data_IF_218607017176
#
_entry.id   IF_218607017176
#
_cell.length_a   1.000
_cell.length_b   1.000
_cell.length_c   1.000
_cell.angle_alpha   90.00
_cell.angle_beta   90.00
_cell.angle_gamma   90.00
#
_symmetry.space_group_name_H-M   'P 1'
#
loop_
_entity.id
_entity.type
_entity.pdbx_description
1 polymer ?
#
# COMPACT_ATOMS: atom_id res chain seq x y z
N UNK A 1 30.71 1.44 0.00
CA UNK A 1 29.54 2.55 -0.76
C UNK A 1 28.05 2.25 -0.08
N UNK A 2 27.28 3.16 -0.09
CA UNK A 2 26.01 2.86 0.29
C UNK A 2 25.48 2.18 -1.52
N UNK A 3 24.77 1.36 -0.78
CA UNK A 3 24.00 0.66 -2.30
C UNK A 3 22.93 1.75 -2.30
N UNK A 4 22.34 2.10 -3.43
CA UNK A 4 20.88 2.91 -3.36
C UNK A 4 19.79 1.65 -3.17
N UNK A 5 18.68 1.77 -2.31
CA UNK A 5 17.55 1.14 -1.82
C UNK A 5 16.75 1.57 -2.96
N UNK A 6 16.40 0.46 -4.01
CA UNK A 6 15.40 0.64 -5.15
C UNK A 6 14.36 -0.20 -4.67
N UNK A 7 13.61 0.43 -3.79
CA UNK A 7 12.38 -0.38 -2.76
C UNK A 7 11.36 0.02 -4.26
N UNK A 8 10.65 -0.98 -4.67
CA UNK A 8 9.22 -0.59 -5.26
C UNK A 8 8.29 -0.31 -4.39
N UNK A 9 8.05 0.67 -3.88
CA UNK A 9 6.59 1.69 -4.11
C UNK A 9 6.28 1.62 -5.34
N UNK A 10 5.23 1.66 -5.84
CA UNK A 10 4.42 2.45 -6.91
C UNK A 10 4.97 3.99 -6.45
N UNK A 11 5.54 4.74 -7.34
CA UNK A 11 6.17 6.12 -7.64
C UNK A 11 4.92 6.63 -6.61
N UNK A 12 6.27 7.63 -5.96
CA UNK A 12 6.06 9.02 -5.27
C UNK A 12 6.35 9.73 -5.97
N UNK A 13 6.01 10.99 -6.73
CA UNK A 13 6.27 11.96 -7.37
C UNK A 13 7.55 12.91 -6.94
N UNK A 14 8.84 13.65 -7.86
CA UNK A 14 9.60 14.22 -7.00
C UNK A 14 9.07 15.57 -7.23
N UNK A 15 9.22 16.59 -6.48
CA UNK A 15 9.41 17.70 -6.29
C UNK A 15 10.75 18.60 -5.45
N UNK A 16 11.62 18.75 -6.04
CA UNK A 16 12.44 20.39 -5.00
C UNK A 16 13.88 20.34 -4.53
N UNK A 17 14.59 21.23 -4.75
CA UNK A 17 16.32 20.44 -4.13
C UNK A 17 16.77 20.77 -2.68
N UNK A 18 17.59 19.97 -2.57
CA UNK A 18 18.49 20.39 -1.63
C UNK A 18 18.21 20.46 0.24
N UNK A 19 18.82 19.14 0.48
CA UNK A 19 19.48 19.12 1.87
C UNK A 19 19.97 17.83 2.05
N UNK A 20 21.56 17.74 2.25
CA UNK A 20 22.15 16.18 2.70
C UNK A 20 21.22 15.81 4.32
N UNK A 21 21.08 14.50 4.50
CA UNK A 21 21.22 14.02 5.98
C UNK A 21 20.33 12.34 5.84
N UNK A 22 20.82 11.27 5.72
CA UNK A 22 20.37 10.51 6.00
C UNK A 22 19.12 9.60 5.29
N UNK A 23 19.07 8.80 4.50
CA UNK A 23 17.72 8.34 3.53
C UNK A 23 17.65 7.00 4.56
N UNK A 24 16.45 7.24 5.09
CA UNK A 24 15.74 6.33 5.70
C UNK A 24 14.38 6.73 4.65
N UNK A 25 14.33 5.74 3.69
CA UNK A 25 12.56 6.18 2.77
C UNK A 25 11.83 4.64 2.93
N UNK A 26 10.66 5.03 3.79
CA UNK A 26 9.82 4.19 4.15
C UNK A 26 8.55 3.77 2.84
N UNK A 27 8.06 2.63 3.10
CA UNK A 27 6.76 2.36 2.68
C UNK A 27 5.87 2.91 2.11
N UNK A 28 4.77 3.42 0.82
CA UNK A 28 3.79 4.51 1.20
C UNK A 28 2.84 3.94 1.66
N UNK A 29 2.20 3.95 2.84
CA UNK A 29 0.78 4.18 3.16
C UNK A 29 0.27 5.10 3.13
N UNK A 30 -0.69 5.76 2.57
CA UNK A 30 -1.16 7.15 2.88
C UNK A 30 -1.53 7.80 4.12
N UNK A 31 -1.60 8.80 4.68
CA UNK A 31 -1.40 9.36 5.73
C UNK A 31 -1.67 10.77 5.40
N UNK A 32 -3.49 11.12 5.09
CA UNK A 32 -3.69 12.92 5.54
C UNK A 32 -4.65 12.61 6.74
N UNK A 33 -3.37 13.27 7.78
CA UNK A 33 -3.98 13.87 9.00
C UNK A 33 -3.74 15.56 8.85
N UNK A 34 -4.24 16.08 9.17
CA UNK A 34 -4.41 17.50 10.09
C UNK A 34 -5.54 17.94 9.99
N UNK A 35 -6.33 18.06 11.21
CA UNK A 35 -7.20 18.57 11.66
C UNK A 35 -6.81 19.76 12.44
N UNK A 36 -7.30 21.25 12.34
CA UNK A 36 -7.56 22.17 13.34
C UNK A 36 -6.27 23.21 13.88
N UNK A 37 -6.31 23.86 12.37
CA UNK A 37 -6.18 25.16 12.76
C UNK A 37 -6.92 26.23 14.03
N UNK A 38 -6.32 27.05 14.94
CA UNK A 38 -5.89 28.54 15.37
C UNK A 38 -4.97 28.93 16.47
N UNK A 39 -4.81 30.13 16.57
CA UNK A 39 -3.62 30.10 17.08
C UNK A 39 -3.27 30.92 18.48
N UNK A 40 -2.13 30.59 19.16
CA UNK A 40 -1.83 31.65 20.14
C UNK A 40 -0.23 31.48 20.54
N UNK A 41 0.34 33.23 19.84
CA UNK A 41 1.15 33.92 20.44
C UNK A 41 2.21 33.54 21.24
N UNK A 42 3.17 33.93 19.73
CA UNK A 42 5.10 34.38 20.71
C UNK A 42 5.22 34.95 21.96
N UNK A 43 5.24 34.28 22.64
CA UNK A 43 7.00 34.78 23.67
C UNK A 43 8.05 34.06 23.73
N UNK A 44 8.99 35.43 23.30
CA UNK A 44 10.29 35.48 23.00
C UNK A 44 10.98 35.48 23.96
N UNK A 45 12.19 34.60 24.23
CA UNK A 45 13.58 34.83 25.24
C UNK A 45 14.19 33.88 25.74
N UNK A 46 15.43 33.89 25.80
CA UNK A 46 16.49 33.73 24.72
C UNK A 46 17.46 32.66 25.31
N UNK A 47 18.90 31.86 24.07
CA UNK A 47 19.60 31.32 24.50
C UNK A 47 20.85 31.93 24.66
N UNK A 48 21.94 31.58 25.80
CA UNK A 48 23.33 32.00 26.41
C UNK A 48 23.97 31.29 26.42
N UNK A 49 24.87 30.99 25.43
CA UNK A 49 26.42 30.73 25.72
C UNK A 49 27.09 31.15 24.52
N UNK A 50 27.98 31.61 24.90
CA UNK A 50 28.83 32.80 23.97
C UNK A 50 30.17 31.98 23.02
N UNK A 51 30.75 32.04 21.98
CA UNK A 51 32.15 31.63 21.71
C UNK A 51 32.33 33.10 21.23
N UNK A 52 33.45 33.65 21.49
CA UNK A 52 33.86 35.03 21.17
C UNK A 52 34.57 35.02 19.77
N UNK A 53 34.62 35.90 19.15
CA UNK A 53 35.47 36.50 17.74
C UNK A 53 36.76 35.32 16.81
N UNK A 54 36.60 36.34 15.54
CA UNK A 54 37.35 36.72 15.03
C UNK A 54 36.69 37.80 13.88
N UNK A 55 37.45 38.85 13.50
CA UNK A 55 36.77 39.82 12.97
C UNK A 55 37.50 40.83 11.71
N UNK A 56 36.73 40.57 10.40
CA UNK A 56 37.59 41.81 9.41
C UNK A 56 35.77 42.06 8.42
N UNK A 57 35.46 43.58 8.48
CA UNK A 57 36.09 44.77 7.57
C UNK A 57 35.67 43.94 6.17
N UNK A 58 34.67 45.13 5.43
CA UNK A 58 34.38 46.62 5.09
C UNK A 58 32.86 46.51 4.33
N UNK A 59 32.18 47.38 4.54
CA UNK A 59 32.11 48.51 3.70
C UNK A 59 30.54 48.72 3.03
N UNK A 60 29.35 48.87 3.14
CA UNK A 60 28.41 50.40 2.75
C UNK A 60 28.22 50.15 0.89
N UNK A 61 26.85 50.41 1.03
CA UNK A 61 26.31 51.55 0.08
C UNK A 61 24.87 51.36 -0.40
N UNK A 62 23.67 51.87 -0.55
CA UNK A 62 22.49 52.41 -0.28
C UNK A 62 22.22 52.52 -2.41
N UNK A 63 21.04 53.01 -2.50
CA UNK A 63 20.09 52.70 -2.97
C UNK A 63 19.69 53.53 -3.96
N UNK A 64 18.19 53.30 -5.04
CA UNK A 64 17.47 53.88 -6.17
C UNK A 64 16.20 52.83 -6.11
N UNK A 65 15.42 53.08 -5.71
CA UNK A 65 14.13 53.62 -5.78
C UNK A 65 13.56 54.67 -6.81
N UNK A 66 12.34 54.08 -7.22
CA UNK A 66 11.16 55.25 -7.53
C UNK A 66 10.04 54.72 -7.68
N UNK A 67 8.99 54.95 -6.49
CA UNK A 67 7.57 55.70 -7.01
C UNK A 67 7.26 55.54 -8.33
N UNK A 68 5.77 55.68 -8.55
CA UNK A 68 5.02 56.11 -7.90
C UNK A 68 3.70 56.30 -8.14
N UNK A 69 2.08 55.19 -7.08
CA UNK A 69 1.17 55.40 -8.11
C UNK A 69 0.76 57.11 -8.46
N UNK A 70 -0.90 57.12 -8.57
CA UNK A 70 -1.91 56.36 -7.89
C UNK A 70 -3.27 56.36 -8.59
N UNK A 71 -4.75 56.32 -8.08
CA UNK A 71 -5.74 56.45 -8.08
C UNK A 71 -6.07 56.44 -9.76
N UNK A 72 -7.55 56.13 -9.98
CA UNK A 72 -8.93 56.48 -9.97
C UNK A 72 -9.86 55.77 -10.76
N UNK A 73 -11.01 55.59 -10.32
CA UNK A 73 -12.52 56.14 -11.33
C UNK A 73 -12.96 54.45 -12.01
N UNK A 74 -14.13 54.13 -12.07
CA UNK A 74 -15.41 53.63 -12.46
C UNK A 74 -15.60 53.58 -13.53
N UNK A 75 -16.63 52.31 -14.12
CA UNK A 75 -17.62 52.21 -15.01
C UNK A 75 -17.81 51.31 -16.32
N UNK A 76 -19.00 50.84 -16.25
CA UNK A 76 -19.61 50.05 -17.58
C UNK A 76 -19.31 49.06 -18.30
N UNK A 77 -19.83 47.61 -18.43
CA UNK A 77 -20.75 46.87 -19.40
C UNK A 77 -20.88 45.76 -19.09
N UNK A 78 -22.29 45.13 -18.43
CA UNK A 78 -23.16 44.90 -19.40
C UNK A 78 -23.34 43.64 -20.13
N UNK A 79 -23.46 42.27 -19.38
CA UNK A 79 -24.49 41.33 -20.04
C UNK A 79 -23.67 39.93 -20.91
N UNK A 80 -23.63 39.34 -19.77
CA UNK A 80 -24.53 37.90 -20.43
C UNK A 80 -24.11 36.39 -19.76
N UNK A 81 -25.28 36.05 -18.64
CA UNK A 81 -25.10 34.72 -18.27
C UNK A 81 -26.49 34.25 -18.57
N UNK A 82 -26.27 32.40 -18.69
CA UNK A 82 -27.38 31.63 -19.21
C UNK A 82 -28.12 30.95 -18.34
N UNK A 83 -28.94 30.93 -18.37
CA UNK A 83 -29.96 30.11 -17.05
C UNK A 83 -30.28 28.54 -17.02
N UNK A 84 -30.68 28.63 -16.04
CA UNK A 84 -30.68 26.96 -15.72
C UNK A 84 -32.20 26.31 -16.00
N UNK A 85 -31.81 24.90 -16.37
CA UNK A 85 -32.73 23.73 -16.89
C UNK A 85 -33.32 23.23 -15.86
N UNK A 86 -34.95 22.99 -15.94
CA UNK A 86 -35.95 22.47 -15.08
C UNK A 86 -35.85 20.98 -15.78
N UNK A 87 -36.42 20.22 -15.40
CA UNK A 87 -36.58 18.47 -15.84
C UNK A 87 -38.19 18.58 -15.70
N UNK A 88 -38.68 17.62 -16.91
CA UNK A 88 -40.38 17.79 -17.35
C UNK A 88 -40.63 16.84 -16.22
N UNK A 89 -41.90 16.59 -16.20
CA UNK A 89 -43.06 16.08 -15.66
C UNK A 89 -43.70 15.11 -16.94
N UNK A 90 -44.02 13.64 -16.15
CA UNK A 90 -44.79 12.97 -17.45
C UNK A 90 -45.55 11.60 -16.28
N UNK A 91 -46.57 11.34 -16.75
CA UNK A 91 -47.95 10.68 -16.30
C UNK A 91 -47.65 9.25 -15.57
N UNK A 92 -48.29 8.63 -14.79
CA UNK A 92 -48.96 7.62 -14.70
C UNK A 92 -49.79 6.53 -15.76
N UNK A 93 -49.30 5.41 -16.06
CA UNK A 93 -49.91 4.55 -16.34
C UNK A 93 -50.25 3.15 -15.85
N UNK A 94 -50.94 2.09 -15.43
CA UNK A 94 -51.00 1.21 -14.95
C UNK A 94 -50.91 -0.54 -15.97
N UNK A 95 -50.53 -1.19 -15.41
CA UNK A 95 -50.90 -2.73 -16.20
C UNK A 95 -50.03 -3.47 -16.47
N UNK A 96 -49.90 -4.70 -16.34
CA UNK A 96 -49.60 -6.44 -16.75
C UNK A 96 -48.49 -6.35 -16.71
N UNK A 97 -48.31 -7.88 -16.53
CA UNK A 97 -46.83 -8.77 -16.55
C UNK A 97 -46.18 -9.33 -18.12
N UNK A 98 -44.74 -9.46 -18.05
CA UNK A 98 -44.35 -9.82 -19.29
C UNK A 98 -42.59 -9.27 -19.22
N UNK A 99 -41.95 -10.65 -19.29
CA UNK A 99 -40.29 -10.43 -19.39
C UNK A 99 -39.96 -9.89 -20.86
N UNK A 100 -39.03 -9.55 -21.33
CA UNK A 100 -38.40 -9.63 -22.10
C UNK A 100 -36.19 -8.93 -21.91
N UNK A 101 -35.80 -9.89 -22.69
CA UNK A 101 -34.19 -9.68 -22.28
C UNK A 101 -33.85 -8.81 -23.54
N UNK A 102 -32.46 -7.69 -23.42
CA UNK A 102 -31.43 -7.52 -23.47
C UNK A 102 -32.06 -5.82 -24.83
N UNK A 103 -31.37 -4.81 -24.39
CA UNK A 103 -31.02 -3.85 -25.29
C UNK A 103 -30.20 -2.87 -24.36
N UNK A 104 -28.88 -2.68 -24.94
CA UNK A 104 -27.34 -2.10 -24.13
C UNK A 104 -28.02 -0.81 -25.15
N UNK A 105 -27.38 0.09 -24.63
CA UNK A 105 -26.94 1.61 -25.18
C UNK A 105 -27.05 2.53 -24.62
N UNK A 106 -26.45 4.11 -24.74
CA UNK A 106 -24.71 4.55 -24.09
C UNK A 106 -25.41 5.67 -22.84
N UNK A 107 -23.76 5.30 -22.53
CA UNK A 107 -23.75 6.40 -21.50
C UNK A 107 -24.38 7.96 -20.71
N UNK A 108 -24.50 8.09 -19.24
CA UNK A 108 -23.90 9.01 -18.93
C UNK A 108 -23.80 8.90 -17.52
N UNK A 109 -22.23 9.43 -17.31
CA UNK A 109 -21.33 9.54 -16.25
C UNK A 109 -22.30 11.04 -15.18
N UNK A 110 -22.57 10.70 -14.26
CA UNK A 110 -22.72 11.77 -12.85
C UNK A 110 -21.78 10.74 -11.57
N UNK A 111 -20.55 11.88 -11.36
CA UNK A 111 -19.79 11.92 -10.43
C UNK A 111 -20.33 12.45 -9.71
N UNK A 112 -20.03 11.68 -8.35
CA UNK A 112 -20.91 12.17 -6.48
C UNK A 112 -20.59 11.24 -5.21
N UNK A 113 -19.32 10.02 -6.11
CA UNK A 113 -19.06 9.36 -4.90
C UNK A 113 -17.18 9.09 -4.97
N UNK A 114 -16.60 9.56 -3.60
CA UNK A 114 -15.06 9.42 -3.63
C UNK A 114 -15.10 7.78 -3.59
N UNK A 115 -14.05 7.19 -4.70
CA UNK A 115 -13.96 6.07 -4.80
C UNK A 115 -13.33 5.80 -3.72
N UNK A 116 -13.62 4.40 -3.39
CA UNK A 116 -13.12 3.91 -1.98
C UNK A 116 -11.61 3.50 -2.85
N UNK A 117 -10.94 2.14 -1.30
CA UNK A 117 -9.78 1.98 -1.71
C UNK A 117 -9.46 1.18 -2.50
N UNK A 118 -8.93 1.35 -3.46
CA UNK A 118 -8.13 1.30 -4.96
C UNK A 118 -7.20 -0.31 -4.65
N UNK A 119 -7.61 -1.55 -5.17
CA UNK A 119 -7.06 -2.65 -5.08
C UNK A 119 -6.16 -2.92 -6.21
N UNK A 120 -5.06 -3.41 -6.33
CA UNK A 120 -4.29 -4.45 -7.60
C UNK A 120 -4.24 -5.60 -7.06
N UNK A 121 -4.96 -6.73 -8.86
CA UNK A 121 -4.48 -8.00 -8.49
C UNK A 121 -3.55 -8.35 -9.95
N UNK A 122 -2.82 -9.27 -9.63
CA UNK A 122 -2.00 -10.09 -10.51
C UNK A 122 -2.55 -10.76 -11.33
N UNK A 123 -3.59 -11.48 -11.16
CA UNK A 123 -4.32 -13.28 -12.17
C UNK A 123 -5.64 -12.77 -12.38
N UNK A 124 -6.13 -11.99 -12.14
CA UNK A 124 -7.98 -11.78 -12.02
C UNK A 124 -8.20 -11.74 -13.70
N UNK A 125 -8.98 -13.12 -13.77
CA UNK A 125 -9.59 -13.43 -15.23
C UNK A 125 -11.57 -13.33 -15.18
N UNK A 126 -11.84 -13.49 -16.22
CA UNK A 126 -13.84 -13.77 -16.89
C UNK A 126 -14.31 -14.17 -15.23
N UNK A 127 -15.23 -13.65 -15.12
CA UNK A 127 -16.23 -14.13 -13.91
C UNK A 127 -16.18 -13.24 -12.45
N UNK A 128 -15.38 -12.10 -12.38
CA UNK A 128 -15.08 -11.19 -11.24
C UNK A 128 -16.11 -10.13 -11.72
N UNK A 129 -16.82 -9.24 -10.60
CA UNK A 129 -16.89 -7.79 -11.05
C UNK A 129 -15.14 -6.95 -10.86
N UNK A 130 -14.82 -6.67 -11.73
CA UNK A 130 -13.45 -5.90 -11.47
C UNK A 130 -13.94 -4.46 -11.89
N UNK A 131 -15.10 -3.42 -11.43
CA UNK A 131 -15.10 -2.54 -11.75
C UNK A 131 -14.41 -1.31 -10.27
N UNK A 132 -14.58 -1.79 -9.54
CA UNK A 132 -13.59 -1.63 -7.89
C UNK A 132 -12.11 -1.68 -8.15
N UNK A 133 -11.73 -2.70 -9.06
CA UNK A 133 -10.16 -3.21 -9.53
C UNK A 133 -9.42 -2.30 -9.89
N UNK A 134 -8.30 -1.31 -9.29
CA UNK A 134 -7.08 -0.52 -10.24
C UNK A 134 -6.32 -1.43 -11.13
N UNK A 135 -6.50 -0.77 -12.52
CA UNK A 135 -5.24 -1.47 -13.54
C UNK A 135 -4.33 -1.16 -13.23
N UNK A 136 -3.77 -1.68 -11.59
CA UNK A 136 -2.10 -1.22 -11.75
C UNK A 136 -2.06 -2.73 -11.01
N UNK A 137 -1.75 -3.44 -11.94
CA UNK A 137 -1.55 -5.17 -11.47
C UNK A 137 0.34 -5.08 -11.82
N UNK A 138 0.83 -6.16 -11.36
CA UNK A 138 2.17 -6.17 -10.88
C UNK A 138 2.58 -5.88 -12.45
N UNK A 139 2.24 -6.61 -13.63
CA UNK A 139 2.71 -6.16 -14.96
C UNK A 139 2.81 -5.18 -15.39
N UNK A 140 1.47 -4.39 -14.88
CA UNK A 140 1.41 -2.95 -15.20
C UNK A 140 2.20 -2.35 -14.27
N UNK A 141 3.12 -2.37 -13.03
CA UNK A 141 3.55 -1.78 -12.21
C UNK A 141 5.30 -2.17 -13.00
N UNK A 142 5.66 -3.76 -13.24
CA UNK A 142 6.43 -3.61 -13.97
C UNK A 142 7.19 -3.06 -15.66
N UNK A 143 5.48 -2.70 -16.64
CA UNK A 143 5.84 -1.57 -17.39
C UNK A 143 6.20 -0.48 -16.81
N UNK A 144 5.63 0.22 -16.10
CA UNK A 144 6.32 1.78 -15.99
C UNK A 144 7.52 1.83 -14.75
N UNK A 145 8.00 0.83 -13.74
CA UNK A 145 9.23 0.24 -14.11
C UNK A 145 10.27 0.44 -14.58
N UNK A 146 10.01 0.03 -16.07
CA UNK A 146 10.77 0.15 -17.55
C UNK A 146 10.95 1.12 -17.82
N UNK A 147 9.97 2.23 -17.99
CA UNK A 147 10.31 3.38 -18.63
C UNK A 147 10.80 4.47 -17.46
N UNK A 148 10.57 4.01 -16.37
CA UNK A 148 11.05 4.77 -15.37
C UNK A 148 12.95 4.53 -15.23
N UNK A 149 12.97 3.03 -15.26
CA UNK A 149 14.55 2.74 -15.82
C UNK A 149 15.35 3.83 -17.09
N UNK A 150 14.31 3.78 -18.09
CA UNK A 150 14.75 4.68 -19.09
C UNK A 150 15.41 5.96 -18.77
N UNK A 151 14.66 6.36 -17.47
CA UNK A 151 14.92 7.78 -17.35
C UNK A 151 16.25 8.11 -16.17
N UNK A 152 16.63 6.70 -15.76
CA UNK A 152 17.50 6.80 -14.94
C UNK A 152 19.08 6.39 -15.63
N UNK A 153 19.37 6.37 -16.77
CA UNK A 153 20.32 5.96 -17.35
C UNK A 153 20.43 6.22 -18.83
N UNK A 154 21.31 6.47 -19.62
CA UNK A 154 21.37 7.13 -20.94
C UNK A 154 21.75 5.52 -21.72
N UNK A 155 22.67 5.23 -21.29
CA UNK A 155 22.71 3.88 -21.81
C UNK A 155 22.30 2.55 -21.21
N UNK A 156 22.42 1.44 -22.20
CA UNK A 156 21.83 -0.01 -21.53
C UNK A 156 22.76 0.15 -19.87
N UNK A 157 24.17 0.26 -20.35
CA UNK A 157 24.94 0.06 -19.40
C UNK A 157 25.36 0.87 -18.05
N UNK A 158 24.54 1.46 -18.08
CA UNK A 158 24.38 2.50 -16.81
C UNK A 158 23.07 1.96 -16.25
N UNK A 159 21.92 1.63 -17.65
CA UNK A 159 20.59 0.74 -16.40
C UNK A 159 21.17 -0.25 -15.77
N UNK A 160 21.77 -1.06 -16.29
CA UNK A 160 22.01 -2.78 -16.13
C UNK A 160 22.88 -2.17 -14.51
N UNK A 161 24.11 -1.55 -15.01
CA UNK A 161 24.95 -0.95 -13.26
C UNK A 161 23.75 -0.71 -12.30
N UNK A 162 22.82 0.40 -12.31
CA UNK A 162 21.96 0.63 -11.64
C UNK A 162 21.19 -0.38 -10.90
N UNK A 163 20.76 -1.32 -12.13
CA UNK A 163 19.73 -2.45 -11.47
C UNK A 163 20.40 -3.50 -10.34
N UNK A 164 22.09 -3.66 -11.22
CA UNK A 164 22.61 -4.58 -10.55
C UNK A 164 23.43 -4.33 -9.15
N UNK A 165 23.58 -2.66 -8.96
CA UNK A 165 23.55 -2.41 -7.42
C UNK A 165 22.54 -2.05 -6.72
N UNK A 166 21.40 -2.13 -7.14
CA UNK A 166 20.21 -2.32 -6.46
C UNK A 166 19.59 -3.18 -5.65
N UNK A 167 18.49 -2.98 -4.08
CA UNK A 167 18.01 -3.99 -4.21
C UNK A 167 16.66 -3.68 -4.65
N UNK A 168 15.72 -4.76 -4.97
CA UNK A 168 14.70 -4.95 -5.45
C UNK A 168 13.66 -5.64 -4.24
N UNK A 169 13.08 -4.66 -3.44
CA UNK A 169 11.26 -5.63 -2.43
C UNK A 169 10.39 -5.78 -3.30
N UNK A 170 9.79 -7.03 -3.51
CA UNK A 170 8.73 -7.17 -4.49
C UNK A 170 7.81 -8.23 -3.81
N UNK A 171 7.11 -7.36 -3.13
CA UNK A 171 5.95 -7.76 -2.24
C UNK A 171 5.43 -6.78 -1.45
N UNK A 172 4.23 -6.93 -0.62
CA UNK A 172 3.66 -8.52 -0.35
C UNK A 172 2.22 -8.25 -2.43
N UNK A 173 2.60 -9.50 -2.56
CA UNK A 173 2.32 -9.51 -4.02
C UNK A 173 1.05 -11.01 -3.62
N UNK A 174 0.10 -11.21 -4.28
CA UNK A 174 -0.94 -11.74 -4.70
C UNK A 174 -1.89 -12.18 -3.30
N UNK A 175 -2.05 -11.36 -2.01
CA UNK A 175 -3.43 -11.54 -1.51
C UNK A 175 -4.58 -10.71 -2.02
N UNK A 176 -4.23 -9.70 -3.13
CA UNK A 176 -5.71 -9.51 -3.95
C UNK A 176 -5.94 -10.33 -4.51
N UNK A 177 -5.72 -11.48 -5.31
CA UNK A 177 -5.93 -12.11 -6.20
C UNK A 177 -7.02 -13.27 -5.19
N UNK A 178 -6.69 -13.43 -4.07
CA UNK A 178 -7.41 -13.99 -3.44
C UNK A 178 -8.99 -13.25 -2.65
N UNK A 179 -8.33 -11.84 -1.89
CA UNK A 179 -9.34 -10.91 -1.20
C UNK A 179 -10.58 -10.39 -2.25
N UNK A 180 -10.25 -10.40 -3.66
CA UNK A 180 -11.22 -10.04 -4.11
C UNK A 180 -12.43 -11.28 -4.82
N UNK A 181 -11.73 -12.19 -4.95
CA UNK A 181 -13.27 -13.51 -5.34
C UNK A 181 -13.50 -13.88 -3.69
N UNK A 182 -13.07 -13.77 -2.83
CA UNK A 182 -13.76 -14.14 -1.33
C UNK A 182 -14.67 -13.07 -0.86
N UNK A 183 -14.29 -11.81 -1.10
CA UNK A 183 -15.02 -10.49 -0.45
C UNK A 183 -16.81 -10.63 -1.85
N UNK A 184 -16.50 -11.42 -2.90
CA UNK A 184 -17.66 -11.74 -3.78
C UNK A 184 -17.87 -13.03 -3.91
N UNK A 185 -17.62 -13.13 -2.37
CA UNK A 185 -18.72 -14.82 -2.37
C UNK A 185 -18.06 -15.89 -3.08
N UNK A 186 -16.89 -16.21 -3.66
CA UNK A 186 -16.53 -17.39 -4.72
C UNK A 186 -15.74 -18.31 -3.51
N UNK A 187 -16.34 -19.83 -3.54
CA UNK A 187 -15.51 -20.45 -3.06
C UNK A 187 -14.49 -20.89 -2.68
N UNK A 188 -14.08 -21.34 -1.87
CA UNK A 188 -12.77 -22.27 -1.18
C UNK A 188 -11.83 -22.84 -2.02
N UNK A 189 -12.53 -23.87 -3.51
CA UNK A 189 -12.04 -24.48 -4.06
C UNK A 189 -11.63 -23.54 -5.41
N UNK A 190 -12.98 -22.11 -5.78
CA UNK A 190 -12.60 -21.63 -6.71
C UNK A 190 -11.33 -20.63 -7.04
N UNK A 191 -11.05 -20.19 -5.48
CA UNK A 191 -9.62 -19.34 -5.01
C UNK A 191 -8.59 -19.94 -5.05
N UNK A 192 -8.28 -21.91 -4.86
CA UNK A 192 -7.19 -22.05 -4.57
C UNK A 192 -7.18 -22.62 -5.88
N UNK A 193 -7.90 -22.37 -6.59
CA UNK A 193 -7.45 -22.79 -8.44
C UNK A 193 -6.68 -21.59 -8.72
N UNK A 194 -6.80 -20.56 -8.19
CA UNK A 194 -5.99 -19.17 -8.48
C UNK A 194 -4.24 -19.54 -8.13
N UNK A 195 -4.11 -20.42 -7.12
CA UNK A 195 -2.61 -20.38 -6.31
C UNK A 195 -1.77 -20.10 -7.58
N UNK A 196 -1.34 -21.60 -8.28
CA UNK A 196 -0.54 -21.58 -9.77
C UNK A 196 -0.43 -20.44 -10.35
N UNK A 197 -1.41 -19.64 -10.86
CA UNK A 197 -1.47 -18.57 -11.56
C UNK A 197 -1.34 -17.27 -11.22
N UNK A 198 -1.20 -16.83 -9.97
CA UNK A 198 -0.67 -15.90 -9.17
C UNK A 198 0.87 -16.30 -9.11
N UNK A 199 1.22 -17.65 -8.68
CA UNK A 199 3.00 -17.76 -8.72
C UNK A 199 3.25 -17.45 -9.57
N UNK A 200 2.93 -18.08 -10.79
CA UNK A 200 2.93 -17.89 -12.63
C UNK A 200 3.52 -15.81 -12.35
N UNK A 201 2.53 -15.63 -11.94
CA UNK A 201 2.45 -13.85 -12.62
C UNK A 201 4.08 -13.64 -11.68
N UNK A 202 4.05 -13.53 -10.50
CA UNK A 202 4.88 -13.44 -9.75
C UNK A 202 6.52 -13.75 -10.52
N UNK A 203 6.44 -14.80 -10.53
CA UNK A 203 7.67 -16.12 -11.58
C UNK A 203 8.09 -15.15 -12.83
N UNK A 204 6.94 -14.41 -13.56
CA UNK A 204 7.14 -13.94 -15.00
C UNK A 204 7.74 -12.33 -14.19
N UNK A 205 7.22 -11.72 -13.57
CA UNK A 205 8.03 -10.36 -13.09
C UNK A 205 9.14 -10.51 -12.35
N UNK A 206 9.65 -11.41 -11.91
CA UNK A 206 10.87 -11.73 -11.17
C UNK A 206 11.63 -12.03 -11.87
N UNK A 207 11.55 -12.56 -12.90
CA UNK A 207 12.33 -13.02 -14.76
C UNK A 207 12.63 -11.76 -15.59
N UNK A 208 11.50 -11.20 -15.31
CA UNK A 208 11.42 -9.70 -16.14
C UNK A 208 12.39 -8.83 -15.60
N UNK A 209 12.61 -8.50 -13.81
CA UNK A 209 13.63 -7.74 -13.31
C UNK A 209 15.09 -8.47 -13.22
N UNK A 210 14.75 -9.52 -13.70
CA UNK A 210 16.57 -10.29 -13.71
C UNK A 210 17.05 -9.66 -14.93
N UNK A 211 16.37 -9.86 -15.99
CA UNK A 211 16.54 -9.81 -17.34
C UNK A 211 16.69 -8.49 -17.57
N UNK A 212 16.45 -7.27 -16.76
CA UNK A 212 16.69 -5.91 -16.98
C UNK A 212 17.85 -5.83 -15.81
N UNK A 213 18.77 -6.27 -15.16
CA UNK A 213 19.40 -6.78 -14.85
C UNK A 213 20.03 -6.66 -12.85
N UNK A 214 18.76 -7.02 -12.64
CA UNK A 214 18.61 -6.93 -10.99
C UNK A 214 19.02 -8.17 -10.59
N UNK A 215 19.83 -8.16 -9.37
CA UNK A 215 21.05 -8.86 -8.97
C UNK A 215 20.27 -9.61 -7.16
N UNK A 216 19.64 -8.36 -6.71
CA UNK A 216 19.62 -8.43 -5.30
C UNK A 216 17.96 -8.50 -5.07
N UNK A 217 17.50 -9.56 -4.68
CA UNK A 217 15.80 -9.24 -4.71
C UNK A 217 15.29 -10.00 -3.44
N UNK A 218 14.20 -9.28 -2.39
CA UNK A 218 14.50 -10.28 -1.67
C UNK A 218 12.44 -9.86 -1.83
N UNK A 219 11.72 -11.10 -1.68
CA UNK A 219 10.18 -11.41 -2.42
C UNK A 219 9.46 -11.92 -1.14
N UNK A 220 8.57 -10.93 -0.23
CA UNK A 220 7.78 -11.59 0.57
C UNK A 220 6.63 -12.66 0.15
N UNK A 221 6.38 -13.54 1.04
CA UNK A 221 5.17 -14.01 0.96
C UNK A 221 4.17 -13.76 1.49
N UNK A 222 3.02 -14.02 1.29
CA UNK A 222 1.82 -13.38 1.88
C UNK A 222 1.51 -13.25 3.59
N UNK A 223 1.07 -12.67 3.94
CA UNK A 223 0.66 -12.42 5.53
C UNK A 223 -0.85 -13.92 6.05
N UNK A 224 -0.93 -14.57 7.52
CA UNK A 224 -1.66 -15.51 7.83
C UNK A 224 -3.09 -14.86 7.18
N UNK A 225 -3.68 -14.79 6.22
CA UNK A 225 -4.47 -14.25 5.63
C UNK A 225 -6.17 -14.54 6.96
N UNK A 226 -5.70 -16.34 7.59
CA UNK A 226 -6.35 -16.25 8.52
C UNK A 226 -7.26 -15.61 9.98
N UNK A 227 -5.88 -14.92 9.90
CA UNK A 227 -5.96 -13.73 11.41
C UNK A 227 -6.08 -12.81 11.03
N UNK A 228 -6.61 -11.66 9.96
CA UNK A 228 -6.44 -10.94 9.17
C UNK A 228 -8.32 -10.54 10.14
N UNK A 229 -8.46 -9.63 9.93
CA UNK A 229 -10.19 -9.09 10.95
C UNK A 229 -11.23 -9.01 9.68
N UNK A 230 -10.53 -9.01 8.56
CA UNK A 230 -11.84 -8.99 7.62
C UNK A 230 -11.99 -10.06 7.09
N UNK A 231 -11.07 -11.39 7.34
CA UNK A 231 -11.48 -12.72 7.10
C UNK A 231 -12.11 -13.28 7.98
N UNK A 232 -11.80 -12.67 9.56
CA UNK A 232 -12.47 -13.41 10.55
C UNK A 232 -14.35 -13.08 10.74
N UNK A 233 -14.13 -11.27 10.19
CA UNK A 233 -15.51 -11.48 10.05
C UNK A 233 -16.38 -11.79 8.81
N UNK A 234 -15.53 -11.69 7.54
CA UNK A 234 -16.50 -12.91 6.36
C UNK A 234 -16.84 -14.19 6.86
N UNK A 235 -15.92 -15.06 7.74
CA UNK A 235 -16.51 -16.31 8.16
C UNK A 235 -16.71 -16.54 8.89
N UNK A 236 -17.40 -15.51 9.93
CA UNK A 236 -17.57 -15.49 11.07
C UNK A 236 -18.92 -16.63 11.58
N UNK A 237 -19.92 -17.10 9.82
CA UNK A 237 -21.00 -17.62 10.34
C UNK A 237 -20.76 -19.19 9.81
N UNK A 238 -19.33 -19.38 9.20
CA UNK A 238 -18.92 -20.59 8.57
C UNK A 238 -19.40 -21.90 9.15
N UNK A 239 -19.70 -22.01 10.70
CA UNK A 239 -20.62 -22.92 11.36
C UNK A 239 -19.78 -23.94 11.56
N UNK A 240 -18.50 -24.43 11.18
CA UNK A 240 -17.62 -25.06 11.40
C UNK A 240 -17.14 -24.66 13.05
N UNK A 241 -17.41 -25.71 14.04
CA UNK A 241 -16.74 -25.28 15.61
C UNK A 241 -15.21 -25.26 15.19
N UNK A 242 -14.68 -25.87 14.29
CA UNK A 242 -13.09 -26.25 13.96
C UNK A 242 -12.29 -25.65 12.84
N UNK A 243 -13.01 -24.84 12.32
CA UNK A 243 -12.05 -23.38 11.68
C UNK A 243 -11.31 -22.75 12.16
N UNK A 244 -11.46 -22.54 13.47
CA UNK A 244 -10.27 -21.51 14.02
C UNK A 244 -9.57 -22.32 15.15
N UNK A 245 -8.52 -21.69 14.76
CA UNK A 245 -6.98 -22.05 15.81
C UNK A 245 -7.24 -21.83 16.95
N UNK A 246 -7.61 -22.84 18.40
CA UNK A 246 -7.53 -22.79 19.50
C UNK A 246 -7.00 -21.55 20.33
N UNK A 247 -5.13 -21.23 19.88
CA UNK A 247 -4.65 -20.51 20.28
C UNK A 247 -4.45 -19.33 19.95
N UNK A 248 -4.79 -19.37 18.81
CA UNK A 248 -4.63 -17.51 17.80
C UNK A 248 -5.97 -16.98 17.57
N UNK A 249 -7.05 -18.12 17.62
CA UNK A 249 -8.51 -17.71 16.96
C UNK A 249 -8.39 -17.15 15.77
N UNK A 250 -7.19 -17.43 14.57
CA UNK A 250 -7.02 -16.91 13.49
C UNK A 250 -7.92 -18.59 12.71
N UNK A 251 -8.68 -18.18 11.47
CA UNK A 251 -8.97 -19.40 10.76
C UNK A 251 -7.89 -20.21 9.58
N UNK A 252 -8.26 -21.78 10.48
CA UNK A 252 -7.09 -22.48 9.79
C UNK A 252 -7.10 -22.80 8.05
N UNK A 253 -8.21 -22.69 7.42
CA UNK A 253 -8.09 -23.21 6.42
C UNK A 253 -7.69 -21.74 5.71
N UNK A 254 -7.64 -21.00 5.67
CA UNK A 254 -7.08 -19.57 4.93
C UNK A 254 -5.35 -19.58 5.28
N UNK A 255 -4.95 -19.97 6.38
CA UNK A 255 -3.91 -19.92 6.78
C UNK A 255 -3.25 -21.67 6.66
N UNK A 256 -3.66 -22.44 6.83
CA UNK A 256 -3.08 -24.16 6.77
C UNK A 256 -2.98 -24.48 5.21
N UNK A 257 -3.95 -24.04 4.46
CA UNK A 257 -4.62 -24.90 3.29
C UNK A 257 -4.09 -23.35 1.61
N UNK A 258 -4.41 -21.88 2.38
CA UNK A 258 -4.63 -21.25 0.99
C UNK A 258 -3.11 -20.62 1.22
N UNK A 259 -3.15 -19.94 2.30
CA UNK A 259 -1.55 -18.88 2.44
C UNK A 259 -0.43 -20.06 2.35
N UNK A 260 -0.53 -21.06 2.92
CA UNK A 260 0.72 -22.05 3.26
C UNK A 260 1.17 -22.75 2.07
N UNK A 261 -0.17 -23.09 1.09
CA UNK A 261 0.09 -23.75 -0.41
C UNK A 261 0.85 -22.45 -1.18
N UNK A 262 0.07 -21.05 -1.06
CA UNK A 262 0.86 -19.77 -1.88
C UNK A 262 2.26 -19.63 -1.50
N UNK A 263 2.61 -19.67 -0.60
CA UNK A 263 3.92 -19.70 0.50
C UNK A 263 4.86 -20.57 0.57
N UNK A 264 4.45 -22.05 -0.35
CA UNK A 264 5.15 -23.06 -0.32
C UNK A 264 5.56 -22.90 -1.91
N UNK A 265 4.71 -22.46 -2.63
CA UNK A 265 4.71 -22.66 -4.47
C UNK A 265 5.86 -21.05 -4.51
N UNK A 266 5.47 -20.46 -4.01
CA UNK A 266 6.25 -18.95 -3.98
C UNK A 266 7.89 -19.81 -3.36
N UNK A 267 8.25 -20.06 -2.33
CA UNK A 267 9.31 -20.48 -2.23
C UNK A 267 10.26 -21.64 -3.49
N UNK A 268 8.95 -22.53 -4.08
CA UNK A 268 9.73 -23.28 -4.77
C UNK A 268 10.14 -22.80 -6.09
N UNK A 269 8.79 -21.78 -6.95
CA UNK A 269 9.34 -21.04 -8.11
C UNK A 269 10.95 -20.49 -7.53
N UNK A 270 10.70 -19.69 -6.42
CA UNK A 270 12.31 -18.92 -6.07
C UNK A 270 13.06 -19.85 -6.44
N UNK A 271 13.19 -21.27 -5.71
CA UNK A 271 14.24 -22.28 -5.95
C UNK A 271 14.69 -22.84 -7.57
N UNK A 272 13.62 -22.47 -8.19
CA UNK A 272 14.16 -22.90 -9.73
C UNK A 272 14.52 -21.43 -10.33
N UNK A 273 14.05 -20.29 -9.88
CA UNK A 273 14.58 -19.16 -10.59
C UNK A 273 16.04 -18.97 -10.30
N UNK A 274 16.55 -19.80 -9.43
CA UNK A 274 17.98 -19.74 -8.31
C UNK A 274 19.18 -20.52 -9.41
N UNK A 275 18.30 -21.77 -9.48
CA UNK A 275 19.00 -22.87 -10.64
C UNK A 275 19.13 -22.15 -11.52
N UNK A 276 17.79 -21.34 -12.22
CA UNK A 276 18.44 -20.53 -13.52
C UNK A 276 19.36 -19.27 -13.76
N UNK A 277 19.00 -18.93 -12.60
CA UNK A 277 20.06 -17.77 -12.54
C UNK A 277 21.27 -18.06 -11.07
N UNK A 278 22.25 -18.30 -11.43
CA UNK A 278 23.59 -18.34 -10.57
C UNK A 278 23.89 -17.01 -9.54
N UNK A 279 24.13 -16.05 -10.61
CA UNK A 279 24.68 -15.05 -10.16
C UNK A 279 23.47 -14.18 -9.72
N UNK A 280 22.31 -14.41 -8.90
CA UNK A 280 21.14 -13.68 -8.88
C UNK A 280 20.47 -13.90 -7.58
N UNK A 281 21.16 -13.11 -5.90
CA UNK A 281 20.09 -13.15 -4.70
C UNK A 281 18.97 -13.22 -4.87
N UNK A 282 18.13 -14.34 -4.69
CA UNK A 282 16.96 -14.35 -4.66
C UNK A 282 16.29 -14.62 -3.28
N UNK A 283 15.66 -13.88 -2.36
CA UNK A 283 15.60 -14.21 -0.90
C UNK A 283 14.45 -14.32 -0.49
N UNK A 284 13.75 -15.15 0.29
CA UNK A 284 12.26 -15.32 0.35
C UNK A 284 12.43 -14.39 1.58
N UNK A 285 11.58 -13.64 2.19
CA UNK A 285 10.71 -13.21 3.14
C UNK A 285 9.58 -13.54 3.69
N UNK A 286 9.68 -13.99 4.93
CA UNK A 286 8.58 -14.64 5.67
C UNK A 286 8.00 -13.97 6.51
N UNK A 287 7.26 -12.92 5.64
CA UNK A 287 6.00 -12.16 5.90
C UNK A 287 4.71 -12.98 6.75
N UNK A 288 4.86 -14.54 6.75
CA UNK A 288 3.74 -15.22 7.40
C UNK A 288 4.04 -15.63 8.99
N UNK A 289 5.36 -16.07 8.85
CA UNK A 289 5.90 -16.39 10.20
C UNK A 289 6.16 -15.38 10.87
N UNK A 290 5.87 -14.03 10.51
CA UNK A 290 6.71 -13.16 11.06
C UNK A 290 5.38 -12.31 11.78
N UNK A 291 4.74 -12.18 10.94
CA UNK A 291 2.73 -11.64 11.55
C UNK A 291 2.24 -12.63 12.45
N UNK A 292 2.37 -14.13 12.58
CA UNK A 292 2.09 -15.03 13.34
C UNK A 292 2.62 -15.54 14.55
N UNK A 293 3.95 -14.74 14.55
CA UNK A 293 4.73 -14.75 16.30
C UNK A 293 4.24 -13.97 16.46
N UNK A 294 3.55 -12.41 16.27
CA UNK A 294 3.34 -11.38 16.55
C UNK A 294 1.87 -11.78 17.17
N UNK A 295 0.91 -12.48 16.49
CA UNK A 295 -0.34 -12.76 16.88
C UNK A 295 -0.24 -14.10 17.79
N UNK A 296 0.65 -14.81 17.99
CA UNK A 296 0.91 -15.90 18.95
C UNK A 296 1.14 -15.45 20.44
N UNK A 297 2.26 -14.87 20.36
CA UNK A 297 2.50 -13.83 21.73
C UNK A 297 2.49 -12.23 21.41
N UNK A 298 0.68 -11.70 21.53
CA UNK A 298 0.58 -10.30 21.19
C UNK A 298 1.58 -9.84 22.34
N UNK A 299 1.31 -10.02 23.49
CA UNK A 299 1.94 -9.24 25.10
C UNK A 299 3.40 -9.38 25.04
N UNK A 300 4.20 -10.05 24.81
CA UNK A 300 5.46 -10.37 24.40
C UNK A 300 6.26 -9.39 23.20
N UNK A 301 5.02 -9.21 22.42
CA UNK A 301 5.07 -8.38 20.65
C UNK A 301 4.77 -6.63 21.37
N UNK A 302 4.63 -6.39 22.57
CA UNK A 302 3.71 -5.30 22.92
C UNK A 302 2.91 -4.79 22.88
N UNK A 303 1.90 -5.72 22.20
CA UNK A 303 0.22 -5.44 21.57
C UNK A 303 -0.76 -6.24 22.78
N UNK A 304 -2.07 -5.64 22.82
CA UNK A 304 -2.78 -6.11 24.14
C UNK A 304 -3.70 -7.71 23.33
N UNK A 305 -3.43 -8.57 24.25
CA UNK A 305 -4.09 -9.75 23.97
C UNK A 305 -5.73 -9.91 23.21
N UNK A 306 -5.83 -8.84 23.98
CA UNK A 306 -7.87 -8.93 23.90
C UNK A 306 -8.07 -8.16 21.98
N UNK A 307 -7.33 -7.31 21.72
CA UNK A 307 -7.33 -6.33 20.43
C UNK A 307 -6.30 -7.47 19.67
N UNK A 308 -5.97 -7.87 19.79
CA UNK A 308 -5.02 -8.99 18.83
C UNK A 308 -5.54 -9.14 17.28
N UNK A 309 -6.89 -9.57 17.37
CA UNK A 309 -7.49 -10.05 16.13
C UNK A 309 -8.10 -8.89 15.36
N UNK A 310 -8.07 -7.84 16.18
CA UNK A 310 -9.04 -6.08 16.03
C UNK A 310 -8.66 -5.24 15.25
N UNK A 311 -9.49 -5.01 14.35
CA UNK A 311 -8.90 -3.88 13.32
C UNK A 311 -9.17 -2.25 14.34
N UNK A 312 -7.98 -1.90 14.38
CA UNK A 312 -7.67 -0.21 14.85
C UNK A 312 -9.06 0.54 14.34
N UNK A 313 -9.00 0.75 12.58
CA UNK A 313 -10.11 1.21 12.25
C UNK A 313 -11.16 0.29 11.29
N UNK A 314 -11.95 1.02 11.34
CA UNK A 314 -12.79 -0.09 10.50
C UNK A 314 -14.58 0.33 10.41
N UNK A 315 -15.45 -0.65 10.69
CA UNK A 315 -16.86 -0.18 10.35
C UNK A 315 -17.80 -0.32 11.61
N UNK A 316 -16.89 -1.10 12.95
CA UNK A 316 -17.50 -1.30 13.88
C UNK A 316 -17.93 -2.92 14.07
N UNK A 317 -18.63 -3.54 14.77
CA UNK A 317 -19.26 -5.01 14.70
C UNK A 317 -17.92 -5.71 15.50
N UNK A 318 -18.00 -7.03 15.09
CA UNK A 318 -17.08 -8.38 15.42
C UNK A 318 -15.78 -7.71 14.56
N UNK A 319 -14.54 -8.01 15.40
CA UNK A 319 -13.16 -7.31 15.23
C UNK A 319 -13.07 -6.05 14.74
N UNK A 320 -14.02 -5.34 14.99
CA UNK A 320 -13.93 -3.63 13.70
C UNK A 320 -13.80 -3.54 12.74
N UNK A 321 -14.64 -5.42 12.02
CA UNK A 321 -14.06 -5.55 10.37
C UNK A 321 -15.18 -5.19 9.45
N UNK A 322 -16.41 -5.22 9.72
CA UNK A 322 -17.88 -4.69 8.97
C UNK A 322 -17.36 -4.59 7.43
N UNK A 323 -17.77 -4.66 6.20
CA UNK A 323 -17.86 -4.16 5.08
C UNK A 323 -18.53 -3.46 4.76
N UNK A 324 -19.75 -2.90 5.44
CA UNK A 324 -20.56 -1.38 4.87
C UNK A 324 -19.78 0.20 5.34
N UNK A 325 -18.46 -0.11 6.26
CA UNK A 325 -17.86 1.05 6.11
C UNK A 325 -16.33 0.88 6.22
N UNK A 326 -15.68 1.52 5.38
CA UNK A 326 -14.38 1.59 5.34
C UNK A 326 -13.84 2.40 6.32
N UNK A 327 -12.31 2.56 6.74
CA UNK A 327 -11.78 3.24 7.63
C UNK A 327 -11.15 4.91 6.85
N UNK A 328 -11.63 4.74 6.00
CA UNK A 328 -11.77 6.53 5.10
C UNK A 328 -13.13 7.22 5.17
N UNK A 329 -14.12 6.07 5.49
CA UNK A 329 -15.44 6.41 5.07
C UNK A 329 -15.89 7.54 6.86
N UNK A 330 -16.77 8.26 6.69
CA UNK A 330 -17.57 9.03 7.98
C UNK A 330 -18.19 7.47 8.49
N UNK A 331 -17.92 7.66 9.80
CA UNK A 331 -18.48 6.59 10.75
C UNK A 331 -18.18 5.89 10.87
N UNK A 332 -16.57 5.52 10.34
CA UNK A 332 -15.43 4.36 11.01
C UNK A 332 -15.44 5.20 12.73
N UNK A 333 -15.32 3.39 13.33
CA UNK A 333 -14.60 3.27 14.54
C UNK A 333 -13.01 3.12 14.44
N UNK A 334 -12.52 4.20 15.11
CA UNK A 334 -11.34 4.14 15.61
C UNK A 334 -10.99 3.68 17.17
N UNK A 335 -9.62 3.16 17.03
CA UNK A 335 -8.96 2.48 17.99
C UNK A 335 -8.32 3.73 19.18
N UNK A 336 -8.32 3.94 20.44
CA UNK A 336 -7.10 4.81 20.99
C UNK A 336 -5.97 4.51 21.25
N UNK A 337 -5.43 3.67 20.44
CA UNK A 337 -4.16 3.76 20.37
C UNK A 337 -3.43 2.91 19.39
N UNK A 338 -3.39 3.07 17.81
CA UNK A 338 -2.89 2.23 16.92
C UNK A 338 -1.31 1.42 17.63
N UNK A 339 -0.34 1.68 18.29
CA UNK A 339 0.46 0.98 18.79
C UNK A 339 0.20 -0.17 19.22
N UNK A 340 -1.17 -0.41 20.28
CA UNK A 340 -1.84 -1.49 20.43
C UNK A 340 -2.24 -2.51 19.45
N UNK A 341 -2.37 -2.32 18.58
CA UNK A 341 -3.00 -3.06 17.45
C UNK A 341 -2.23 -3.75 16.13
N UNK A 342 -2.52 -5.42 16.11
CA UNK A 342 -1.71 -5.68 15.48
C UNK A 342 -2.66 -5.07 14.05
N UNK A 343 -3.60 -4.86 13.22
CA UNK A 343 -4.24 -5.14 11.99
C UNK A 343 -4.60 -2.74 12.24
N UNK A 344 -4.22 -2.09 11.08
CA UNK A 344 -4.68 -1.35 11.21
C UNK A 344 -6.58 -0.99 10.73
N UNK A 345 -6.71 -1.57 10.02
CA UNK A 345 -7.96 -1.77 8.35
C UNK A 345 -8.91 -2.99 8.41
N UNK A 346 -7.96 -3.93 8.92
CA UNK A 346 -8.84 -5.53 8.83
C UNK A 346 -7.92 -6.17 7.48
N UNK A 347 -6.87 -5.37 6.39
CA UNK A 347 -6.16 -6.37 5.87
C UNK A 347 -4.67 -6.08 5.64
N UNK A 348 -4.29 -4.73 6.24
CA UNK A 348 -3.33 -4.28 6.17
C UNK A 348 -2.48 -4.09 8.14
N UNK A 349 -1.69 -4.05 8.44
CA UNK A 349 -1.06 -4.00 9.49
C UNK A 349 -0.41 -2.38 10.45
N UNK A 350 -0.68 -2.37 11.38
CA UNK A 350 -0.52 -1.40 12.29
C UNK A 350 1.03 -0.29 11.85
N UNK A 351 1.69 0.68 11.88
CA UNK A 351 2.85 0.98 11.53
C UNK A 351 4.00 0.62 12.81
N UNK A 352 3.16 0.14 14.14
CA UNK A 352 4.03 -0.35 14.92
C UNK A 352 4.83 -2.19 14.72
N UNK A 353 3.34 -2.80 14.05
CA UNK A 353 3.81 -3.99 13.47
C UNK A 353 4.60 -4.13 12.19
N UNK A 354 4.69 -3.33 11.19
CA UNK A 354 5.61 -3.07 10.47
C UNK A 354 7.17 -2.69 10.78
N UNK A 355 7.14 -1.77 11.85
CA UNK A 355 8.37 -1.57 12.34
C UNK A 355 8.86 -2.75 12.66
N UNK A 356 7.83 -4.02 14.02
CA UNK A 356 8.84 -4.91 14.10
C UNK A 356 9.10 -5.91 12.67
N UNK A 357 8.42 -6.17 11.26
CA UNK A 357 8.36 -6.46 10.43
C UNK A 357 9.67 -6.26 9.80
N UNK A 358 10.18 -4.99 9.32
CA UNK A 358 11.29 -4.41 9.20
C UNK A 358 12.16 -4.64 9.57
N UNK A 359 12.78 -4.69 10.81
CA UNK A 359 13.52 -5.16 11.83
C UNK A 359 13.64 -6.78 11.36
N UNK A 360 12.90 -7.57 11.21
CA UNK A 360 12.72 -9.28 11.06
C UNK A 360 13.04 -9.84 9.67
N UNK A 361 13.32 -8.41 8.86
CA UNK A 361 14.07 -8.82 7.62
C UNK A 361 15.74 -8.06 7.04
N UNK A 362 15.43 -6.86 8.16
CA UNK A 362 16.67 -5.78 8.06
C UNK A 362 17.86 -6.83 9.03
N UNK A 363 17.81 -7.37 10.10
CA UNK A 363 18.41 -8.18 10.92
C UNK A 363 18.27 -9.61 11.08
N UNK A 364 16.85 -9.85 10.85
CA UNK A 364 16.76 -11.27 10.85
C UNK A 364 15.69 -11.61 11.84
N UNK A 365 14.89 -12.46 11.91
CA UNK A 365 14.91 -14.20 11.04
C UNK A 365 14.85 -14.25 10.19
N UNK A 366 13.34 -13.53 9.86
CA UNK A 366 12.64 -13.66 8.92
C UNK A 366 13.37 -13.16 7.65
N UNK A 367 14.32 -13.33 7.04
CA UNK A 367 15.27 -13.30 5.99
C UNK A 367 16.38 -13.58 6.12
N UNK A 368 16.80 -14.78 5.32
CA UNK A 368 17.86 -15.34 5.39
C UNK A 368 18.70 -15.29 3.67
N UNK A 369 19.79 -14.99 3.77
CA UNK A 369 20.48 -13.77 4.22
C UNK A 369 19.41 -12.71 4.82
N UNK A 370 19.56 -11.99 6.25
CA UNK A 370 19.15 -10.57 6.07
C UNK A 370 19.60 -9.90 5.63
N UNK A 371 18.77 -8.52 5.42
CA UNK A 371 18.99 -7.52 4.17
C UNK A 371 20.53 -6.91 4.97
N UNK A 372 20.64 -6.46 6.20
CA UNK A 372 21.88 -6.07 6.63
C UNK A 372 22.80 -6.81 6.79
N UNK A 373 23.30 -8.24 6.54
CA UNK A 373 23.96 -8.92 6.57
C UNK A 373 24.91 -8.66 5.45
N UNK A 374 24.56 -8.11 4.83
CA UNK A 374 25.25 -7.34 3.15
C UNK A 374 25.80 -6.38 3.18
N UNK A 375 25.25 -5.46 4.40
CA UNK A 375 25.67 -4.01 4.42
C UNK A 375 27.10 -4.23 4.86
N UNK A 376 27.19 -4.88 5.92
CA UNK A 376 28.16 -4.92 7.03
C UNK A 376 29.75 -5.15 6.59
N UNK A 377 29.78 -6.11 5.15
CA UNK A 377 30.98 -6.38 4.91
C UNK A 377 31.89 -5.17 3.62
N UNK A 378 31.60 -3.74 4.08
CA UNK A 378 32.64 -2.45 4.01
C UNK A 378 32.83 -1.72 5.28
#
# INVERSE_FOLDING_TARGET
MAKPLLVLPLLAAAGGRGVAGRACCGCQYYYSGDADGEPQRRRLLPPSLRVRRLAHRHGQLHPLLHRAGPRGTAALRRDLLPPPHRPPRRRLRRGAAGVPVLDALPGRQDQGGLPGPYICGTALKKGLDVGGITPYSLGVQISWFQKLLATLGSTEHERRETMASSLFLVGEIGANDYNHPLFQNKTREWVMRLVPRVIRSIGMALEALIRLGATTLYVPGIFPLGCLPRYLFLFRNSGAADDHDPATGCLRWLNDDLTARHNSLLKAKLAELRRAHPGVSLVYADYYDDVLAIVSDPARNGFAPATALDACCGGGGFHNANFTVHCTEPGAVQCPDPARYVSWDGLHMTEAVYRIMARGFLDGPFAVPPIMSRCRKH
#
